data_IF_787163656325
#
_entry.id   IF_787163656325
#
_cell.length_a   1.000
_cell.length_b   1.000
_cell.length_c   1.000
_cell.angle_alpha   90.00
_cell.angle_beta   90.00
_cell.angle_gamma   90.00
#
_symmetry.space_group_name_H-M   'P 1'
#
loop_
_entity.id
_entity.type
_entity.pdbx_description
1 polymer ?
#
# COMPACT_ATOMS: atom_id res chain seq x y z
N UNK A 1 -28.57 4.85 -47.19
CA UNK A 1 -27.06 4.32 -46.82
C UNK A 1 -27.36 3.62 -45.71
N UNK A 2 -27.83 2.42 -45.57
CA UNK A 2 -28.39 1.71 -44.09
C UNK A 2 -26.78 1.50 -43.75
N UNK A 3 -26.66 1.70 -42.76
CA UNK A 3 -25.33 1.48 -41.44
C UNK A 3 -25.46 -0.45 -40.90
N UNK A 4 -24.49 -0.86 -41.06
CA UNK A 4 -24.51 -2.49 -40.30
C UNK A 4 -23.90 -2.29 -39.02
N UNK A 5 -24.98 -2.63 -38.36
CA UNK A 5 -24.18 -2.81 -36.81
C UNK A 5 -23.53 -3.85 -36.40
N UNK A 6 -21.98 -3.55 -36.01
CA UNK A 6 -20.75 -4.43 -35.97
C UNK A 6 -21.32 -5.50 -34.59
N UNK A 7 -21.12 -6.48 -34.64
CA UNK A 7 -21.68 -7.42 -33.70
C UNK A 7 -21.13 -7.60 -32.08
N UNK A 8 -21.55 -7.43 -31.48
CA UNK A 8 -21.57 -7.29 -29.66
C UNK A 8 -20.46 -8.76 -29.13
N UNK A 9 -19.50 -8.08 -28.93
CA UNK A 9 -18.11 -8.85 -28.46
C UNK A 9 -18.93 -9.41 -27.15
N UNK A 10 -19.62 -10.58 -26.92
CA UNK A 10 -19.60 -10.58 -25.43
C UNK A 10 -18.48 -10.99 -24.74
N UNK A 11 -18.31 -9.94 -23.53
CA UNK A 11 -17.22 -9.93 -22.25
C UNK A 11 -17.89 -11.15 -21.47
N UNK A 12 -17.02 -12.45 -20.97
CA UNK A 12 -17.64 -13.58 -20.50
C UNK A 12 -17.84 -12.69 -18.71
N UNK A 13 -19.02 -12.87 -17.67
CA UNK A 13 -19.36 -12.81 -16.84
C UNK A 13 -18.02 -12.77 -15.83
N UNK A 14 -17.30 -11.58 -15.24
CA UNK A 14 -16.77 -11.68 -14.13
C UNK A 14 -16.91 -12.21 -13.03
N UNK A 15 -16.75 -13.51 -13.06
CA UNK A 15 -16.99 -14.82 -11.73
C UNK A 15 -16.23 -14.18 -11.13
N UNK A 16 -16.44 -13.31 -10.19
CA UNK A 16 -15.70 -13.29 -8.67
C UNK A 16 -16.09 -15.01 -7.64
N UNK A 17 -15.32 -15.80 -7.83
CA UNK A 17 -15.52 -16.55 -7.17
C UNK A 17 -14.44 -16.75 -5.58
N UNK A 18 -15.16 -17.19 -4.83
CA UNK A 18 -14.57 -17.07 -3.34
C UNK A 18 -13.09 -18.08 -3.51
N UNK A 19 -12.39 -17.61 -4.60
CA UNK A 19 -11.14 -18.21 -4.33
C UNK A 19 -9.63 -17.31 -4.64
N UNK A 20 -9.96 -16.30 -4.27
CA UNK A 20 -8.63 -15.15 -4.18
C UNK A 20 -7.93 -14.62 -2.80
N UNK A 21 -8.40 -16.02 -1.48
CA UNK A 21 -7.76 -15.74 -0.60
C UNK A 21 -6.55 -17.06 -0.58
N UNK A 22 -5.82 -17.76 -1.32
CA UNK A 22 -5.09 -18.62 -1.56
C UNK A 22 -3.69 -18.13 -1.47
N UNK A 23 -3.42 -17.00 -2.09
CA UNK A 23 -2.16 -16.52 -2.20
C UNK A 23 -1.79 -15.21 -1.69
N UNK A 24 -2.43 -15.54 -0.44
CA UNK A 24 -1.58 -14.38 0.61
C UNK A 24 -0.52 -15.12 1.29
N UNK A 25 0.40 -15.54 0.57
CA UNK A 25 2.02 -16.28 1.45
C UNK A 25 2.22 -15.60 2.36
N UNK A 26 1.84 -15.43 3.57
CA UNK A 26 2.63 -14.66 4.78
C UNK A 26 3.65 -15.45 4.61
N UNK A 27 5.11 -14.93 3.85
CA UNK A 27 6.39 -15.46 3.73
C UNK A 27 7.16 -15.46 4.72
N UNK A 28 7.27 -15.71 5.68
CA UNK A 28 8.53 -15.78 6.78
C UNK A 28 9.88 -15.41 6.52
N UNK A 29 10.72 -14.53 6.87
CA UNK A 29 12.02 -13.87 6.73
C UNK A 29 13.03 -14.74 5.81
N UNK A 30 13.00 -15.59 4.85
CA UNK A 30 14.01 -16.62 4.29
C UNK A 30 13.96 -15.74 2.82
N UNK A 31 13.31 -14.66 2.09
CA UNK A 31 13.46 -14.37 0.71
C UNK A 31 13.98 -13.13 0.90
N UNK A 32 14.80 -12.33 1.68
CA UNK A 32 15.11 -11.48 1.89
C UNK A 32 16.55 -11.52 0.93
N UNK A 33 16.89 -12.46 0.69
CA UNK A 33 17.87 -13.19 -0.14
C UNK A 33 17.83 -12.91 -1.79
N UNK A 34 16.82 -12.82 -2.49
CA UNK A 34 16.74 -12.64 -3.52
C UNK A 34 16.66 -11.47 -4.35
N UNK A 35 17.37 -11.27 -5.06
CA UNK A 35 17.89 -10.08 -5.68
C UNK A 35 16.07 -9.36 -6.50
N UNK A 36 15.16 -10.15 -6.85
CA UNK A 36 14.11 -9.40 -7.42
C UNK A 36 13.32 -9.07 -6.56
N UNK A 37 12.98 -9.22 -5.21
CA UNK A 37 12.65 -9.03 -4.03
C UNK A 37 13.42 -7.82 -3.36
N UNK A 38 14.62 -7.91 -3.45
CA UNK A 38 15.35 -6.54 -2.87
C UNK A 38 15.17 -5.56 -4.04
N UNK A 39 15.16 -5.19 -5.25
CA UNK A 39 14.82 -4.41 -6.02
C UNK A 39 13.99 -3.75 -5.92
N UNK A 40 12.67 -4.60 -5.50
CA UNK A 40 11.31 -3.62 -5.10
C UNK A 40 11.67 -3.37 -4.00
N UNK A 41 11.80 -3.93 -2.89
CA UNK A 41 11.98 -3.49 -1.62
C UNK A 41 12.84 -1.97 -1.66
N UNK A 42 13.71 -2.17 -2.20
CA UNK A 42 14.81 -0.68 -2.12
C UNK A 42 14.20 0.27 -3.34
N UNK A 43 14.16 0.15 -4.14
CA UNK A 43 13.40 0.96 -5.14
C UNK A 43 12.41 1.94 -5.35
N UNK A 44 11.50 0.94 -4.76
CA UNK A 44 9.78 1.25 -4.94
C UNK A 44 9.59 1.80 -3.30
N UNK A 45 10.07 1.36 -2.03
CA UNK A 45 9.66 1.66 -1.04
C UNK A 45 10.47 2.35 -0.20
N UNK A 46 11.74 1.98 0.11
CA UNK A 46 12.58 2.67 0.90
C UNK A 46 12.97 3.67 0.04
N UNK A 47 13.49 3.93 -0.98
CA UNK A 47 13.65 4.94 -1.78
C UNK A 47 12.92 5.98 -1.82
N UNK A 48 11.50 5.47 -1.89
CA UNK A 48 10.22 6.15 -1.74
C UNK A 48 10.21 6.96 -0.43
N UNK A 49 10.54 6.43 1.08
CA UNK A 49 10.41 6.92 2.03
C UNK A 49 11.16 7.80 2.65
N UNK A 50 12.57 7.58 1.99
CA UNK A 50 13.93 8.57 2.22
C UNK A 50 13.45 9.65 1.56
N UNK A 51 13.08 9.32 -0.25
CA UNK A 51 12.49 11.20 -0.79
C UNK A 51 11.54 11.82 -0.41
N UNK A 52 10.72 11.13 0.31
CA UNK A 52 9.76 11.88 0.88
C UNK A 52 9.85 12.27 1.99
N UNK A 53 11.11 11.94 3.06
CA UNK A 53 11.24 12.23 4.11
C UNK A 53 10.49 11.70 5.49
N UNK A 54 10.17 10.43 5.10
CA UNK A 54 8.63 9.95 5.44
C UNK A 54 9.18 9.59 7.05
N UNK A 55 10.17 9.48 7.35
CA UNK A 55 11.61 8.65 8.63
C UNK A 55 12.71 10.07 8.85
N UNK A 56 12.93 10.23 10.34
CA UNK A 56 14.33 10.09 10.31
C UNK A 56 14.94 9.44 11.37
N UNK A 57 16.17 9.04 11.41
CA UNK A 57 16.71 8.44 12.52
C UNK A 57 16.64 9.60 13.88
N UNK A 58 16.35 8.59 14.68
CA UNK A 58 16.68 9.18 15.90
C UNK A 58 17.16 8.30 17.10
N UNK A 59 17.73 8.47 18.50
CA UNK A 59 17.70 7.63 19.41
C UNK A 59 16.19 7.66 20.12
N UNK A 60 15.89 6.27 20.36
CA UNK A 60 14.56 5.80 21.29
C UNK A 60 14.69 6.91 22.81
N UNK A 61 13.14 7.45 22.38
CA UNK A 61 13.35 8.78 24.21
C UNK A 61 13.26 7.51 24.86
N UNK A 62 13.38 7.91 26.21
CA UNK A 62 12.48 6.85 27.33
C UNK A 62 11.22 6.78 27.18
N UNK A 63 11.13 5.90 27.84
CA UNK A 63 9.61 5.35 28.18
C UNK A 63 8.28 5.16 26.46
N UNK A 64 9.12 5.21 25.62
CA UNK A 64 8.71 4.70 24.42
C UNK A 64 9.34 3.46 23.91
N UNK A 65 7.78 3.16 23.65
CA UNK A 65 7.89 1.26 22.39
C UNK A 65 8.41 1.55 21.16
N UNK A 66 8.78 1.20 20.11
CA UNK A 66 9.39 1.36 19.10
C UNK A 66 8.43 0.27 18.62
N UNK A 67 7.51 0.50 17.27
CA UNK A 67 6.85 0.19 16.64
C UNK A 67 7.64 -1.40 15.70
N UNK A 68 7.29 -2.40 15.53
CA UNK A 68 8.11 -3.34 14.96
C UNK A 68 7.74 -3.49 13.11
N UNK A 69 8.54 -4.04 12.10
CA UNK A 69 7.89 -4.24 10.81
C UNK A 69 7.65 -5.42 10.38
N UNK A 70 6.64 -5.37 9.53
CA UNK A 70 6.74 -6.75 8.26
C UNK A 70 6.67 -6.67 7.24
N UNK A 71 7.46 -7.52 6.48
CA UNK A 71 7.13 -7.30 4.51
C UNK A 71 6.16 -8.30 4.42
N UNK A 72 5.00 -7.71 3.61
CA UNK A 72 4.56 -8.57 3.14
C UNK A 72 4.98 -8.85 1.26
N UNK A 73 4.91 -10.21 1.04
CA UNK A 73 5.02 -10.38 -0.05
C UNK A 73 3.76 -11.20 -0.73
N UNK A 74 4.18 -10.68 -2.64
CA UNK A 74 2.58 -11.22 -3.44
C UNK A 74 3.45 -11.24 -4.40
N UNK A 75 3.71 -12.36 -5.64
CA UNK A 75 3.93 -12.26 -6.59
C UNK A 75 2.54 -11.83 -7.38
N UNK A 76 2.47 -11.48 -8.46
CA UNK A 76 1.16 -11.18 -9.37
C UNK A 76 1.35 -11.57 -10.47
N UNK A 77 0.85 -12.82 -10.76
CA UNK A 77 -0.28 -13.15 -12.40
C UNK A 77 -1.31 -12.77 -13.00
N UNK A 78 -0.89 -12.63 -14.20
CA UNK A 78 -1.82 -12.08 -15.29
C UNK A 78 -3.15 -13.11 -15.05
N UNK A 79 -4.34 -12.65 -15.90
CA UNK A 79 -5.57 -13.56 -16.03
C UNK A 79 -4.94 -14.67 -17.08
N UNK A 80 -4.11 -15.16 -17.37
CA UNK A 80 -3.51 -16.60 -18.17
C UNK A 80 -2.60 -17.51 -16.75
N UNK A 81 -2.46 -16.50 -15.61
CA UNK A 81 -1.66 -17.64 -14.73
C UNK A 81 -0.14 -17.30 -15.10
N UNK A 82 0.43 -16.33 -15.62
CA UNK A 82 1.84 -16.22 -15.94
C UNK A 82 1.91 -15.01 -14.72
N UNK A 83 3.48 -15.23 -14.30
CA UNK A 83 4.09 -14.45 -13.44
C UNK A 83 4.15 -12.80 -14.03
N UNK A 84 3.37 -11.93 -13.59
CA UNK A 84 3.51 -10.20 -14.21
C UNK A 84 4.84 -9.63 -13.55
N UNK A 85 4.05 -9.40 -12.13
CA UNK A 85 5.08 -9.23 -10.92
C UNK A 85 5.47 -9.22 -10.01
N UNK A 86 6.65 -9.16 -9.29
CA UNK A 86 6.95 -9.12 -8.00
C UNK A 86 6.41 -7.50 -7.07
N UNK A 87 5.32 -7.66 -5.65
CA UNK A 87 4.76 -6.74 -4.55
C UNK A 87 4.95 -7.33 -3.88
N UNK A 88 6.06 -5.88 -3.04
CA UNK A 88 6.22 -5.87 -1.48
C UNK A 88 5.38 -5.23 -0.78
N UNK A 89 5.43 -5.41 0.27
CA UNK A 89 4.33 -4.23 0.79
C UNK A 89 5.41 -4.14 2.58
N UNK A 90 5.64 -2.74 3.47
CA UNK A 90 6.40 -2.64 4.24
C UNK A 90 4.75 -1.99 5.16
N UNK A 91 4.75 -3.12 6.27
CA UNK A 91 3.82 -3.18 7.20
C UNK A 91 3.93 -2.83 8.90
N UNK A 92 3.47 -1.81 9.64
CA UNK A 92 3.83 -1.74 10.74
C UNK A 92 3.45 -3.05 11.80
N UNK A 93 3.99 -3.85 12.24
CA UNK A 93 4.03 -4.47 12.70
C UNK A 93 3.46 -4.82 14.17
N UNK A 94 2.19 -3.85 14.33
CA UNK A 94 1.91 -3.38 15.91
C UNK A 94 0.88 -4.57 16.51
N UNK A 95 1.45 -5.13 17.23
CA UNK A 95 0.63 -6.08 17.88
C UNK A 95 -0.07 -5.54 19.47
N UNK A 96 0.31 -4.52 19.72
CA UNK A 96 -0.08 -3.80 20.65
C UNK A 96 -1.34 -3.11 20.56
N UNK A 97 -2.15 -2.61 19.72
CA UNK A 97 -3.81 -2.37 19.43
C UNK A 97 -4.68 -2.89 20.14
N UNK A 98 -4.97 -2.41 21.14
CA UNK A 98 -6.54 -3.19 21.82
C UNK A 98 -7.41 -2.51 21.45
N UNK A 99 -8.38 -3.82 20.78
CA UNK A 99 -10.06 -3.06 19.87
C UNK A 99 -10.50 -2.63 21.45
N UNK A 100 -11.16 -1.10 21.30
CA UNK A 100 -11.72 -0.29 22.33
C UNK A 100 -10.86 0.95 22.77
N UNK A 101 -9.52 0.69 22.81
CA UNK A 101 -8.97 1.92 23.27
C UNK A 101 -8.37 2.60 21.75
N UNK A 102 -7.63 1.68 21.01
CA UNK A 102 -6.37 2.56 19.77
C UNK A 102 -7.33 2.49 18.86
N UNK A 103 -8.79 1.65 18.73
CA UNK A 103 -9.79 1.48 17.65
C UNK A 103 -11.03 2.89 17.26
N UNK A 104 -10.87 3.75 18.06
CA UNK A 104 -12.06 4.78 18.78
C UNK A 104 -11.90 5.71 17.14
N UNK A 105 -11.64 5.69 16.25
CA UNK A 105 -11.35 6.75 15.13
C UNK A 105 -10.49 6.03 14.01
N UNK A 106 -11.32 4.92 13.38
CA UNK A 106 -10.90 4.73 12.14
C UNK A 106 -11.24 6.05 11.03
N UNK A 107 -10.64 6.84 10.39
CA UNK A 107 -11.17 7.82 9.66
C UNK A 107 -10.93 6.80 7.91
N UNK A 108 -11.21 6.24 7.50
CA UNK A 108 -11.30 5.76 6.14
C UNK A 108 -12.12 6.98 5.37
N UNK A 109 -11.00 7.65 4.57
CA UNK A 109 -11.20 8.31 3.93
C UNK A 109 -11.69 8.42 2.23
N UNK A 110 -12.74 6.73 2.64
CA UNK A 110 -13.39 6.29 1.79
C UNK A 110 -14.70 7.25 1.08
N UNK A 111 -14.59 7.73 -0.12
CA UNK A 111 -15.81 8.79 -0.61
C UNK A 111 -16.51 7.44 -0.87
N UNK A 112 -17.67 7.88 -0.48
CA UNK A 112 -19.06 7.01 -0.84
C UNK A 112 -19.12 6.98 -2.47
N UNK A 113 -19.69 5.67 -2.86
CA UNK A 113 -20.09 5.40 -4.25
C UNK A 113 -20.81 6.02 -4.58
N UNK A 114 -22.20 6.73 -3.84
CA UNK A 114 -22.90 7.78 -4.09
C UNK A 114 -22.53 8.62 -4.16
N UNK A 115 -21.48 9.06 -3.85
CA UNK A 115 -20.48 10.52 -4.12
C UNK A 115 -20.38 10.85 -5.15
N UNK A 116 -19.70 9.54 -5.52
CA UNK A 116 -18.68 9.26 -6.95
C UNK A 116 -19.54 9.11 -8.22
N UNK A 117 -21.07 8.37 -8.28
CA UNK A 117 -21.85 8.33 -9.38
C UNK A 117 -22.33 10.05 -8.96
N UNK A 118 -22.71 10.29 -8.02
CA UNK A 118 -23.05 12.23 -8.06
C UNK A 118 -22.48 12.68 -9.17
N UNK A 119 -21.35 13.38 -8.65
CA UNK A 119 -19.84 13.60 -9.55
C UNK A 119 -20.23 12.87 -11.00
N UNK A 120 -20.16 12.12 -11.11
CA UNK A 120 -19.86 11.70 -12.72
C UNK A 120 -21.18 11.72 -13.72
N UNK A 121 -21.99 11.55 -12.95
CA UNK A 121 -23.75 11.78 -13.51
C UNK A 121 -23.68 13.65 -13.77
N UNK A 122 -22.92 14.58 -12.66
CA UNK A 122 -22.72 15.65 -13.25
C UNK A 122 -22.07 15.87 -14.29
N UNK A 123 -20.77 15.37 -13.83
CA UNK A 123 -19.89 15.54 -15.59
C UNK A 123 -20.45 15.38 -16.42
N UNK A 124 -21.09 14.41 -16.60
CA UNK A 124 -21.77 13.34 -18.00
C UNK A 124 -22.34 14.48 -18.59
N UNK A 125 -23.59 15.11 -17.33
CA UNK A 125 -24.38 16.06 -18.25
C UNK A 125 -24.50 17.30 -18.37
N UNK A 126 -22.92 17.96 -17.91
CA UNK A 126 -22.29 18.90 -18.26
C UNK A 126 -21.46 18.60 -19.22
N UNK A 127 -21.74 17.39 -20.12
CA UNK A 127 -20.28 17.23 -21.16
C UNK A 127 -18.67 17.79 -20.39
N UNK A 128 -18.40 17.11 -19.50
CA UNK A 128 -17.14 17.76 -18.44
C UNK A 128 -16.33 16.45 -18.99
N UNK A 129 -15.02 16.80 -19.57
CA UNK A 129 -14.26 15.46 -19.53
C UNK A 129 -13.58 15.40 -18.17
N UNK A 130 -13.82 13.75 -17.84
CA UNK A 130 -13.42 13.40 -17.30
C UNK A 130 -11.57 12.72 -16.81
N UNK A 131 -10.66 12.88 -16.28
CA UNK A 131 -9.53 12.24 -16.41
C UNK A 131 -9.56 11.86 -14.82
N UNK A 132 -9.02 10.38 -15.24
CA UNK A 132 -8.37 9.76 -14.04
C UNK A 132 -7.20 9.82 -13.66
N UNK A 133 -6.45 10.33 -11.94
CA UNK A 133 -5.00 10.35 -11.86
C UNK A 133 -4.89 9.30 -10.84
N UNK A 134 -4.01 8.19 -10.89
CA UNK A 134 -3.07 7.72 -9.69
C UNK A 134 -2.03 7.76 -9.11
N UNK A 135 -2.28 8.38 -8.14
CA UNK A 135 -0.94 8.95 -7.53
C UNK A 135 -0.57 7.81 -6.54
N UNK A 136 0.49 7.05 -7.33
CA UNK A 136 1.90 6.23 -6.38
C UNK A 136 1.94 6.39 -5.10
N UNK A 137 1.72 5.97 -3.83
CA UNK A 137 2.42 6.23 -2.56
C UNK A 137 0.95 7.32 -2.37
N UNK A 138 0.36 7.37 -2.71
CA UNK A 138 -0.90 8.23 -1.67
C UNK A 138 -0.83 8.31 -0.23
N UNK A 139 -0.80 7.19 0.32
CA UNK A 139 -0.53 7.12 1.78
C UNK A 139 0.60 7.72 2.67
N UNK A 140 1.89 8.10 1.87
CA UNK A 140 2.70 8.68 2.29
C UNK A 140 2.35 10.31 2.46
N UNK A 141 1.58 10.68 2.03
CA UNK A 141 1.57 12.54 1.71
C UNK A 141 0.51 12.87 2.79
N UNK A 142 -0.37 11.76 3.25
CA UNK A 142 -0.75 12.44 4.82
C UNK A 142 0.08 12.86 6.03
N UNK A 143 -0.49 13.95 6.72
CA UNK A 143 0.50 14.22 7.81
C UNK A 143 -0.32 13.71 9.02
N UNK A 144 0.76 13.25 10.25
CA UNK A 144 0.52 12.48 11.09
C UNK A 144 0.64 12.89 12.20
N UNK A 145 -0.61 13.19 12.94
CA UNK A 145 -0.98 14.17 14.36
C UNK A 145 0.57 13.78 15.25
N UNK A 146 0.50 12.36 15.25
CA UNK A 146 1.35 11.19 16.47
C UNK A 146 2.65 10.95 16.30
N UNK A 147 3.08 11.04 17.45
CA UNK A 147 4.59 11.01 17.09
C UNK A 147 5.37 8.99 16.89
N UNK A 148 4.90 8.53 16.19
CA UNK A 148 5.14 7.27 15.73
C UNK A 148 6.89 6.83 15.62
N UNK A 149 7.22 5.85 16.01
CA UNK A 149 8.52 5.81 16.44
C UNK A 149 9.00 4.39 15.92
N UNK A 150 9.74 3.55 14.94
CA UNK A 150 9.66 2.32 14.33
C UNK A 150 10.91 2.00 14.96
N UNK A 151 11.17 0.33 14.71
CA UNK A 151 12.51 0.11 14.88
C UNK A 151 13.14 0.18 13.42
N UNK A 152 14.37 0.02 12.86
CA UNK A 152 14.58 -0.10 11.57
C UNK A 152 14.17 -1.19 10.82
N UNK A 153 13.62 -1.11 9.52
CA UNK A 153 13.26 -1.84 8.63
C UNK A 153 14.10 -3.27 8.54
N UNK A 154 13.92 -4.45 8.76
CA UNK A 154 15.04 -5.79 8.70
C UNK A 154 15.32 -5.22 7.46
N UNK A 155 16.86 -5.69 6.78
CA UNK A 155 17.56 -5.96 5.60
C UNK A 155 17.58 -4.14 5.54
N UNK A 156 18.14 -3.24 5.95
CA UNK A 156 17.71 -1.91 5.27
C UNK A 156 18.67 -1.12 6.86
N UNK A 157 19.22 -1.82 8.10
CA UNK A 157 19.50 -1.24 9.00
C UNK A 157 21.04 -0.87 9.13
N UNK A 158 21.15 0.69 9.29
CA UNK A 158 22.69 0.51 9.82
C UNK A 158 23.77 0.13 11.18
N UNK A 159 24.44 -0.59 10.69
CA UNK A 159 25.62 -1.56 11.20
C UNK A 159 26.42 -0.66 12.32
N UNK A 160 26.38 0.76 11.74
CA UNK A 160 26.97 1.35 12.84
C UNK A 160 26.20 2.41 13.81
N UNK A 161 24.77 2.28 13.91
CA UNK A 161 23.91 2.32 14.95
C UNK A 161 22.54 1.95 15.05
N UNK A 162 22.39 0.58 15.31
CA UNK A 162 21.41 -0.15 15.75
C UNK A 162 20.33 0.22 16.64
N UNK A 163 20.64 0.96 17.61
CA UNK A 163 19.88 1.60 18.54
C UNK A 163 18.92 2.80 18.43
N UNK A 164 19.66 3.53 17.01
CA UNK A 164 18.08 3.99 16.42
C UNK A 164 17.15 3.60 15.74
N UNK A 165 16.14 4.84 15.97
CA UNK A 165 14.57 4.30 15.73
C UNK A 165 14.34 5.47 14.15
N UNK A 166 13.22 4.68 13.49
CA UNK A 166 12.83 5.72 12.44
C UNK A 166 11.92 6.21 13.05
N UNK A 167 11.55 7.25 13.25
CA UNK A 167 11.07 8.59 13.81
C UNK A 167 9.91 9.44 12.30
N UNK A 168 8.76 8.76 12.38
CA UNK A 168 7.94 9.16 11.53
C UNK A 168 7.63 10.41 11.13
N UNK A 169 8.23 11.55 10.24
CA UNK A 169 7.74 13.11 10.58
C UNK A 169 6.47 13.27 9.42
N UNK A 170 5.62 13.01 10.17
CA UNK A 170 3.90 13.63 9.48
C UNK A 170 4.00 14.93 10.23
#
# INVERSE_FOLDING_TARGET
MSYEAAPAIATPPLKRTMGDLHHMKLMENQEYTSKQWNQVMTDKIILALTQNGTYTLVPLPERMTPIGWKWVFREKENSYGIHYRYKARLVANDFHQQLGFDFTITFSLVVNHVTIRLVLTLALSHGWSIKKLDVNNAYLIGTLKEKLYMVQPPGFEIPSAPHLVCKHSG
#
